data_IF_646126307970
#
_entry.id   IF_646126307970
#
_cell.length_a   1.000
_cell.length_b   1.000
_cell.length_c   1.000
_cell.angle_alpha   90.00
_cell.angle_beta   90.00
_cell.angle_gamma   90.00
#
_symmetry.space_group_name_H-M   'P 1'
#
loop_
_entity.id
_entity.type
_entity.pdbx_description
1 polymer ?
#
# COMPACT_ATOMS: atom_id res chain seq x y z
N UNK A 1 -18.93 48.72 40.86
CA UNK A 1 -17.75 47.86 41.66
C UNK A 1 -17.45 46.69 41.49
N UNK A 2 -16.38 46.67 40.12
CA UNK A 2 -15.23 46.89 40.20
C UNK A 2 -14.59 45.50 40.93
N UNK A 3 -14.17 44.62 40.41
CA UNK A 3 -12.66 44.21 40.32
C UNK A 3 -12.75 43.14 38.73
N UNK A 4 -11.67 43.45 38.19
CA UNK A 4 -10.92 42.89 37.45
C UNK A 4 -9.95 42.06 37.92
N UNK A 5 -9.64 40.25 37.74
CA UNK A 5 -8.22 39.99 38.37
C UNK A 5 -7.74 39.34 36.88
N UNK A 6 -6.60 40.54 36.22
CA UNK A 6 -5.17 39.56 35.19
C UNK A 6 -4.69 39.23 36.11
N UNK A 7 -3.92 37.23 35.57
CA UNK A 7 -3.36 37.07 36.25
C UNK A 7 -2.17 36.90 34.77
N UNK A 8 -1.42 36.83 34.86
CA UNK A 8 -0.22 37.39 33.66
C UNK A 8 0.57 35.89 33.69
N UNK A 9 0.93 35.34 32.61
CA UNK A 9 2.16 34.67 31.88
C UNK A 9 3.04 33.54 32.55
N UNK A 10 2.94 32.78 31.17
CA UNK A 10 4.09 31.77 31.80
C UNK A 10 3.86 30.75 30.46
N UNK A 11 4.97 31.45 29.38
CA UNK A 11 4.87 30.91 27.73
C UNK A 11 6.42 30.37 28.30
N UNK A 12 6.66 28.63 27.96
CA UNK A 12 8.00 28.26 27.89
C UNK A 12 7.93 27.53 26.58
N UNK A 13 8.30 28.27 25.35
CA UNK A 13 8.46 27.39 24.47
C UNK A 13 10.22 27.20 24.07
N UNK A 14 10.24 26.02 24.47
CA UNK A 14 11.53 25.56 24.45
C UNK A 14 12.22 25.14 22.82
N UNK A 15 12.75 26.26 21.74
CA UNK A 15 13.12 26.12 20.62
C UNK A 15 14.55 25.26 20.51
N UNK A 16 14.49 24.28 19.53
CA UNK A 16 16.01 23.42 19.92
C UNK A 16 16.87 24.36 18.31
N UNK A 17 17.50 25.03 18.45
CA UNK A 17 17.95 25.21 17.06
C UNK A 17 18.80 23.92 16.67
N UNK A 18 18.77 23.47 16.03
CA UNK A 18 20.09 22.89 15.34
C UNK A 18 20.89 23.83 14.31
N UNK A 19 21.66 24.20 14.65
CA UNK A 19 22.62 25.06 13.34
C UNK A 19 23.47 23.89 12.58
N UNK A 20 22.60 23.81 11.59
CA UNK A 20 23.15 22.98 10.08
C UNK A 20 24.22 23.87 9.35
N UNK A 21 25.56 23.07 10.14
CA UNK A 21 26.55 23.81 9.30
C UNK A 21 26.71 23.36 7.71
N UNK A 22 27.01 24.38 6.97
CA UNK A 22 26.38 24.47 5.00
C UNK A 22 27.62 24.18 4.84
N UNK A 23 27.85 23.37 4.57
CA UNK A 23 28.63 22.55 3.17
C UNK A 23 28.51 23.31 1.86
N UNK A 24 29.13 24.92 1.38
CA UNK A 24 28.90 25.08 0.11
C UNK A 24 29.95 23.93 -1.08
N UNK A 25 28.82 23.26 -1.31
CA UNK A 25 28.64 22.51 -2.78
C UNK A 25 28.70 23.78 -4.07
N UNK A 26 30.02 24.01 -4.74
CA UNK A 26 29.56 24.80 -5.96
C UNK A 26 29.02 23.93 -7.11
N UNK A 27 27.69 24.29 -7.18
CA UNK A 27 26.76 24.12 -8.02
C UNK A 27 24.98 24.60 -8.18
N UNK A 28 24.91 26.09 -7.98
CA UNK A 28 23.54 26.79 -7.84
C UNK A 28 22.84 25.76 -8.71
N UNK A 29 22.47 24.82 -8.44
CA UNK A 29 21.01 24.40 -8.88
C UNK A 29 19.67 25.90 -8.18
N UNK A 30 19.33 26.44 -9.26
CA UNK A 30 18.11 27.52 -8.76
C UNK A 30 17.28 26.14 -8.10
N UNK A 31 17.00 26.51 -7.15
CA UNK A 31 15.41 26.32 -6.64
C UNK A 31 14.51 27.10 -7.13
N UNK A 32 13.91 26.41 -8.07
CA UNK A 32 12.43 27.15 -8.57
C UNK A 32 11.42 27.34 -7.26
N UNK A 33 11.35 28.00 -6.58
CA UNK A 33 10.73 28.41 -5.58
C UNK A 33 9.11 28.63 -6.19
N UNK A 34 9.11 28.40 -7.43
CA UNK A 34 7.35 28.69 -8.23
C UNK A 34 6.73 27.40 -8.07
N UNK A 35 5.90 26.98 -7.84
CA UNK A 35 4.54 25.65 -7.74
C UNK A 35 5.19 24.76 -7.03
N UNK A 36 5.27 24.96 -5.34
CA UNK A 36 5.13 24.53 -4.45
C UNK A 36 3.95 25.13 -3.68
N UNK A 37 2.71 25.60 -4.42
CA UNK A 37 1.59 25.79 -3.49
C UNK A 37 1.43 24.48 -3.20
N UNK A 38 0.65 24.56 -2.00
CA UNK A 38 0.27 23.24 -0.84
C UNK A 38 0.11 22.36 -1.98
N UNK A 39 0.48 21.03 -2.56
CA UNK A 39 0.16 20.31 -2.93
C UNK A 39 -0.89 19.42 -1.79
N UNK A 40 -2.43 20.01 -1.78
CA UNK A 40 -3.11 19.34 -0.92
C UNK A 40 -2.62 17.69 -1.08
N UNK A 41 -2.42 16.79 0.14
CA UNK A 41 -2.76 15.41 -0.08
C UNK A 41 -3.50 14.92 -0.51
N UNK A 42 -3.06 13.93 -1.52
CA UNK A 42 -4.23 13.65 -2.90
C UNK A 42 -4.44 12.35 -2.06
N UNK A 43 -5.85 12.06 -2.22
CA UNK A 43 -6.60 10.92 -2.14
C UNK A 43 -6.12 9.70 -2.73
N UNK A 44 -5.50 9.03 -2.23
CA UNK A 44 -5.16 7.49 -3.30
C UNK A 44 -6.31 6.86 -3.06
N UNK A 45 -6.63 6.01 -4.18
CA UNK A 45 -7.75 4.56 -4.37
C UNK A 45 -6.80 3.69 -5.52
N UNK A 46 -7.07 2.11 -4.81
CA UNK A 46 -5.84 1.47 -5.88
C UNK A 46 -7.26 0.47 -5.79
N UNK A 47 -7.57 0.40 -6.96
CA UNK A 47 -8.53 -0.83 -7.49
C UNK A 47 -7.84 -1.98 -7.74
N UNK A 48 -7.71 -3.33 -6.92
CA UNK A 48 -7.45 -4.23 -7.46
C UNK A 48 -8.45 -5.23 -7.88
N UNK A 49 -8.11 -5.79 -8.60
CA UNK A 49 -9.04 -6.63 -9.58
C UNK A 49 -8.63 -8.36 -9.60
N UNK A 50 -9.52 -9.30 -9.52
CA UNK A 50 -9.23 -10.84 -8.92
C UNK A 50 -9.36 -11.29 -10.18
N UNK A 51 -8.12 -12.12 -10.37
CA UNK A 51 -8.16 -12.96 -11.62
C UNK A 51 -8.87 -12.25 -13.73
N UNK A 52 -8.18 -11.12 -13.50
CA UNK A 52 -8.38 -10.32 -14.49
C UNK A 52 -7.17 -10.37 -15.70
N UNK A 53 -7.67 -10.90 -16.58
CA UNK A 53 -6.71 -11.13 -17.85
C UNK A 53 -6.23 -9.83 -18.84
N UNK A 54 -4.64 -9.82 -19.44
CA UNK A 54 -4.40 -8.80 -20.11
C UNK A 54 -5.08 -8.07 -20.70
N UNK A 55 -5.83 -9.29 -22.19
CA UNK A 55 -6.33 -9.27 -22.53
C UNK A 55 -8.36 -9.07 -22.35
N UNK A 56 -8.60 -8.67 -20.83
CA UNK A 56 -10.04 -8.16 -20.63
C UNK A 56 -10.22 -7.11 -20.85
N UNK A 57 -9.81 -6.01 -21.04
CA UNK A 57 -10.15 -4.83 -21.13
C UNK A 57 -10.30 -4.15 -23.12
N UNK A 58 -11.11 -3.31 -22.80
CA UNK A 58 -11.45 -2.80 -23.93
C UNK A 58 -9.75 -1.96 -24.50
N UNK A 59 -9.31 -1.57 -23.78
CA UNK A 59 -8.15 -0.67 -23.48
C UNK A 59 -7.25 -1.49 -24.04
N UNK A 60 -7.11 -2.58 -23.54
CA UNK A 60 -6.21 -4.04 -24.14
C UNK A 60 -6.32 -4.64 -25.09
N UNK A 61 -6.89 -3.84 -25.95
CA UNK A 61 -7.77 -4.47 -27.35
C UNK A 61 -8.77 -6.00 -26.93
N UNK A 62 -9.51 -6.14 -26.08
CA UNK A 62 -10.49 -6.72 -25.95
C UNK A 62 -11.57 -6.48 -26.80
N UNK A 63 -12.43 -6.95 -27.91
CA UNK A 63 -13.58 -6.65 -28.13
C UNK A 63 -14.81 -7.79 -27.38
N UNK A 64 -14.71 -8.56 -26.87
CA UNK A 64 -15.90 -9.50 -25.67
C UNK A 64 -16.44 -8.50 -24.97
N UNK A 65 -15.68 -7.97 -23.82
CA UNK A 65 -15.72 -7.32 -22.92
C UNK A 65 -16.45 -5.84 -22.87
N UNK A 66 -17.42 -4.92 -22.41
CA UNK A 66 -17.59 -4.05 -21.94
C UNK A 66 -17.40 -3.38 -20.87
N UNK A 67 -15.97 -2.63 -21.20
CA UNK A 67 -15.05 -1.51 -19.90
C UNK A 67 -14.95 -0.25 -20.15
N UNK A 68 -16.15 0.51 -20.77
CA UNK A 68 -16.15 1.99 -20.88
C UNK A 68 -15.28 2.66 -20.04
N UNK A 69 -16.24 2.28 -18.58
CA UNK A 69 -15.28 3.35 -17.54
C UNK A 69 -13.69 3.14 -17.34
N UNK A 70 -13.44 1.99 -17.74
CA UNK A 70 -11.80 1.46 -17.37
C UNK A 70 -10.94 2.06 -18.49
N UNK A 71 -11.72 2.23 -19.63
CA UNK A 71 -11.07 2.39 -21.01
C UNK A 71 -10.97 4.04 -21.02
N UNK A 72 -11.95 4.62 -20.39
CA UNK A 72 -12.19 6.34 -19.93
C UNK A 72 -10.94 6.60 -19.39
N UNK A 73 -10.82 5.46 -18.26
CA UNK A 73 -9.66 6.05 -17.26
C UNK A 73 -8.32 6.10 -17.64
N UNK A 74 -8.47 5.02 -18.97
CA UNK A 74 -7.07 4.58 -19.33
C UNK A 74 -6.53 5.73 -20.66
N UNK A 75 -7.91 6.30 -20.96
CA UNK A 75 -7.54 7.45 -21.94
C UNK A 75 -7.56 8.84 -21.32
N UNK A 76 -7.55 9.02 -19.52
CA UNK A 76 -7.62 10.18 -19.14
C UNK A 76 -6.38 9.99 -18.65
N UNK A 77 -5.80 8.71 -18.26
CA UNK A 77 -4.52 8.59 -17.31
C UNK A 77 -3.83 7.95 -17.68
N UNK A 78 -2.88 7.37 -17.17
CA UNK A 78 -1.75 6.39 -17.89
C UNK A 78 -2.06 5.28 -17.85
N UNK A 79 -1.75 4.69 -18.89
CA UNK A 79 -2.20 2.95 -19.26
C UNK A 79 -0.28 2.06 -19.57
N UNK A 80 -0.25 1.20 -18.86
CA UNK A 80 1.15 0.18 -18.60
C UNK A 80 1.16 -1.00 -19.63
N UNK A 81 1.83 -1.22 -20.42
CA UNK A 81 2.25 -1.99 -21.60
C UNK A 81 2.44 -3.38 -20.79
N UNK A 82 3.29 -2.74 -19.85
CA UNK A 82 4.82 -4.28 -18.92
C UNK A 82 4.32 -4.04 -17.85
N UNK A 83 2.91 -4.28 -17.10
CA UNK A 83 2.45 -4.27 -15.39
C UNK A 83 2.86 -5.61 -15.06
N UNK A 84 3.28 -6.25 -13.90
CA UNK A 84 3.59 -7.88 -13.85
C UNK A 84 2.94 -7.86 -12.46
N UNK A 85 2.49 -8.98 -11.95
CA UNK A 85 2.07 -9.23 -10.69
C UNK A 85 3.51 -9.83 -10.47
N UNK A 86 3.55 -9.94 -9.23
CA UNK A 86 4.34 -10.89 -8.08
C UNK A 86 4.38 -12.08 -8.07
N UNK A 87 3.45 -12.73 -8.80
CA UNK A 87 2.78 -14.13 -8.45
C UNK A 87 1.69 -14.44 -9.32
N UNK A 88 1.29 -15.55 -10.42
CA UNK A 88 0.39 -16.26 -11.00
C UNK A 88 -1.20 -15.98 -10.08
N UNK A 89 -0.62 -16.29 -8.74
CA UNK A 89 -2.11 -16.31 -7.35
C UNK A 89 -2.07 -15.34 -6.63
N UNK A 90 -3.50 -15.18 -6.11
CA UNK A 90 -3.78 -14.41 -5.63
C UNK A 90 -3.42 -14.04 -4.24
N UNK A 91 -2.90 -14.45 -3.21
CA UNK A 91 -2.39 -14.30 -1.86
C UNK A 91 -1.04 -13.52 -1.69
N UNK A 92 -0.02 -14.65 -3.21
CA UNK A 92 1.53 -13.93 -3.17
C UNK A 92 1.80 -12.20 -3.48
N UNK A 93 0.59 -12.03 -4.26
CA UNK A 93 0.72 -11.21 -5.36
C UNK A 93 -0.09 -9.69 -4.47
N UNK A 94 -1.11 -10.34 -3.54
CA UNK A 94 -1.75 -9.43 -2.34
C UNK A 94 -0.69 -8.91 -1.27
N UNK A 95 0.18 -10.11 -0.96
CA UNK A 95 1.21 -9.65 0.16
C UNK A 95 2.22 -9.10 -0.38
N UNK A 96 2.84 -9.10 -1.63
CA UNK A 96 3.70 -8.04 -2.29
C UNK A 96 3.18 -6.67 -2.44
N UNK A 97 2.22 -6.15 -2.99
CA UNK A 97 1.34 -5.35 -3.24
C UNK A 97 1.20 -4.54 -1.76
N UNK A 98 1.00 -4.95 -0.54
CA UNK A 98 0.86 -4.52 0.92
C UNK A 98 2.31 -3.90 1.05
N UNK A 99 3.62 -5.33 1.03
CA UNK A 99 4.66 -5.17 1.67
C UNK A 99 5.78 -4.37 0.29
N UNK A 100 5.95 -4.40 -0.31
CA UNK A 100 6.52 -4.01 -1.59
C UNK A 100 7.74 -4.86 -1.73
N UNK A 101 7.42 -6.56 -0.83
CA UNK A 101 8.24 -7.16 -1.14
C UNK A 101 8.03 -8.61 -1.87
N UNK A 102 8.98 -9.48 -2.59
CA UNK A 102 8.68 -10.54 -3.59
C UNK A 102 8.13 -11.41 -2.33
N UNK A 103 7.07 -12.35 -2.38
CA UNK A 103 6.73 -13.20 -1.99
C UNK A 103 7.81 -14.42 -1.27
N UNK A 104 8.62 -14.36 -1.83
CA UNK A 104 9.76 -16.20 -1.04
C UNK A 104 10.58 -15.04 -0.51
N UNK A 105 10.61 -13.49 -0.34
CA UNK A 105 10.99 -13.24 1.33
C UNK A 105 10.48 -13.43 2.40
N UNK A 106 9.07 -13.67 2.19
CA UNK A 106 7.57 -13.92 3.28
C UNK A 106 7.74 -15.06 3.58
N UNK A 107 7.91 -16.48 2.23
CA UNK A 107 7.20 -17.48 2.37
C UNK A 107 5.88 -18.15 1.88
N UNK A 108 5.42 -16.66 2.04
CA UNK A 108 3.52 -16.53 1.33
C UNK A 108 4.02 -16.72 -0.31
N UNK A 109 4.00 -18.08 -0.86
CA UNK A 109 4.82 -18.16 -2.06
C UNK A 109 3.13 -19.15 -2.64
N UNK A 110 2.50 -19.83 -2.45
CA UNK A 110 0.91 -20.03 -3.06
C UNK A 110 -0.55 -19.37 -2.57
N UNK A 111 -1.24 -20.12 -3.07
CA UNK A 111 -2.61 -19.44 -2.44
C UNK A 111 -2.84 -19.82 -0.83
N UNK A 112 -3.19 -18.85 -0.05
CA UNK A 112 -3.56 -19.35 1.29
C UNK A 112 -5.34 -19.79 1.23
N UNK A 113 -5.12 -20.78 1.70
CA UNK A 113 -6.22 -21.68 1.22
C UNK A 113 -7.69 -21.12 1.61
N UNK A 114 -8.65 -21.43 1.37
CA UNK A 114 -10.11 -20.86 1.79
C UNK A 114 -10.51 -21.87 3.03
N UNK A 115 -11.38 -21.63 3.79
CA UNK A 115 -11.61 -22.25 4.83
C UNK A 115 -12.47 -23.40 4.09
N UNK A 116 -12.20 -24.72 4.11
CA UNK A 116 -12.88 -25.73 3.25
C UNK A 116 -12.18 -26.11 2.68
N UNK A 117 -11.23 -25.59 1.77
CA UNK A 117 -10.07 -26.21 1.00
C UNK A 117 -8.94 -26.30 1.70
N UNK A 118 -8.59 -27.81 2.15
CA UNK A 118 -7.50 -28.59 3.05
C UNK A 118 -6.35 -28.82 1.89
N UNK A 119 -5.29 -28.28 2.35
CA UNK A 119 -4.00 -29.27 1.21
C UNK A 119 -4.06 -30.67 1.58
N UNK A 120 -3.12 -31.36 0.26
CA UNK A 120 -3.19 -33.23 0.66
C UNK A 120 -3.12 -33.28 1.89
N UNK A 121 -3.95 -34.36 2.61
CA UNK A 121 -3.29 -34.49 3.93
C UNK A 121 -2.31 -36.33 3.60
N UNK A 122 -1.73 -36.04 2.35
CA UNK A 122 -1.05 -37.58 2.08
C UNK A 122 0.75 -37.19 2.59
N UNK A 123 1.40 -38.61 2.78
CA UNK A 123 2.68 -38.48 2.43
C UNK A 123 3.00 -38.16 0.95
N UNK A 124 3.71 -36.79 1.05
CA UNK A 124 4.21 -36.14 -0.71
C UNK A 124 5.41 -37.01 -1.06
N UNK A 125 5.90 -36.73 -2.14
CA UNK A 125 6.89 -37.97 -2.45
C UNK A 125 8.25 -36.53 -2.32
N UNK A 126 7.96 -35.37 -1.90
CA UNK A 126 8.34 -34.60 -1.51
C UNK A 126 8.58 -33.75 -0.45
N UNK A 127 9.31 -33.17 0.17
CA UNK A 127 9.50 -32.14 1.15
C UNK A 127 8.55 -30.57 0.94
N UNK A 128 8.02 -30.42 1.46
CA UNK A 128 7.52 -29.23 0.72
C UNK A 128 8.44 -27.57 1.50
N UNK A 129 8.17 -26.82 0.91
CA UNK A 129 8.88 -25.49 0.78
C UNK A 129 7.90 -24.89 2.23
N UNK A 130 9.37 -24.20 2.98
CA UNK A 130 8.38 -23.32 4.25
C UNK A 130 7.19 -22.76 3.40
N UNK A 131 6.03 -22.86 4.25
CA UNK A 131 4.88 -21.78 3.08
C UNK A 131 4.18 -21.48 5.08
N UNK A 132 4.25 -20.00 4.86
CA UNK A 132 3.58 -19.14 5.58
C UNK A 132 1.93 -18.98 4.93
N UNK A 133 1.42 -18.63 6.36
CA UNK A 133 -0.35 -18.55 5.80
C UNK A 133 -0.77 -17.30 6.49
N UNK A 134 -0.18 -16.49 6.99
CA UNK A 134 -0.01 -15.56 7.56
C UNK A 134 0.35 -14.23 7.33
N UNK A 135 0.12 -13.56 6.44
CA UNK A 135 1.19 -11.89 6.92
C UNK A 135 1.46 -11.18 8.55
N UNK A 136 2.96 -11.60 8.46
CA UNK A 136 3.28 -11.64 10.17
C UNK A 136 2.86 -9.94 10.37
N UNK A 137 2.57 -9.45 11.42
CA UNK A 137 2.02 -8.41 11.75
C UNK A 137 3.12 -7.23 12.05
N UNK A 138 4.30 -7.67 12.39
CA UNK A 138 5.78 -7.09 12.30
C UNK A 138 5.95 -6.31 10.76
N UNK A 139 5.30 -6.67 9.28
CA UNK A 139 5.64 -6.36 8.39
C UNK A 139 5.01 -5.21 8.59
N UNK A 140 5.31 -4.10 8.03
CA UNK A 140 5.26 -2.66 7.88
C UNK A 140 4.63 -2.66 5.82
N UNK A 141 2.99 -2.63 5.97
CA UNK A 141 2.26 -2.09 5.04
C UNK A 141 2.19 -0.53 4.42
N UNK A 142 1.95 -0.65 2.93
CA UNK A 142 1.70 0.46 2.65
C UNK A 142 0.37 1.31 2.76
N UNK A 143 -0.78 0.86 3.64
CA UNK A 143 -1.76 1.50 4.26
C UNK A 143 -1.01 1.97 5.71
N UNK A 144 -0.41 1.22 6.54
CA UNK A 144 0.46 1.96 8.26
C UNK A 144 1.48 3.06 7.08
N UNK A 145 2.25 2.70 6.33
CA UNK A 145 3.36 3.97 5.41
C UNK A 145 2.40 5.16 5.24
N UNK A 146 0.79 5.15 4.64
CA UNK A 146 0.10 6.24 4.52
C UNK A 146 -0.84 6.25 5.70
N UNK A 147 -1.33 5.76 6.66
CA UNK A 147 -1.55 6.22 8.06
C UNK A 147 -0.21 6.90 8.78
N UNK A 148 0.93 6.74 8.97
CA UNK A 148 1.82 7.60 9.39
C UNK A 148 2.67 9.07 8.80
N UNK A 149 1.78 9.31 7.65
CA UNK A 149 2.02 10.14 6.34
C UNK A 149 0.45 11.03 7.19
N UNK A 150 -0.38 10.77 8.12
CA UNK A 150 -1.43 11.44 8.46
C UNK A 150 -3.10 10.81 7.49
N UNK A 151 -3.32 10.04 7.10
CA UNK A 151 -4.14 9.37 5.76
C UNK A 151 -4.95 8.84 6.79
N UNK A 152 -6.07 8.80 6.63
CA UNK A 152 -7.17 7.47 6.75
C UNK A 152 -7.18 6.02 5.86
N UNK A 153 -7.02 5.11 6.13
CA UNK A 153 -6.86 4.25 5.01
C UNK A 153 -7.95 3.10 5.18
N UNK A 154 -8.87 2.68 4.33
CA UNK A 154 -9.87 1.52 4.67
C UNK A 154 -9.68 0.21 3.82
N UNK A 155 -9.85 -0.61 3.61
CA UNK A 155 -9.62 -1.83 2.74
C UNK A 155 -11.18 -2.66 2.44
N UNK A 156 -11.74 -2.65 1.25
CA UNK A 156 -13.23 -3.20 0.59
C UNK A 156 -12.97 -4.59 -0.20
N UNK A 157 -13.78 -5.59 -0.03
CA UNK A 157 -13.37 -6.39 -0.50
C UNK A 157 -12.26 -7.93 0.04
N UNK A 158 -11.83 -8.62 -0.71
CA UNK A 158 -10.86 -9.57 -0.61
C UNK A 158 -9.47 -9.23 0.18
N UNK A 159 -9.15 -9.41 1.33
CA UNK A 159 -8.15 -9.46 1.78
C UNK A 159 -7.21 -10.28 1.66
N UNK A 160 -7.26 -11.63 2.31
CA UNK A 160 -6.32 -12.78 1.60
C UNK A 160 -4.88 -13.18 1.51
N UNK A 161 -4.45 -12.22 2.49
CA UNK A 161 -2.91 -12.54 3.20
C UNK A 161 -2.90 -12.59 4.59
N UNK A 162 -4.32 -13.62 4.57
CA UNK A 162 -4.20 -14.48 6.05
C UNK A 162 -5.04 -15.42 6.09
N UNK A 163 -4.57 -16.35 6.98
CA UNK A 163 -5.40 -17.66 7.75
C UNK A 163 -6.83 -17.50 8.41
N UNK A 164 -5.41 -16.89 9.82
CA UNK A 164 -6.03 -16.57 11.07
C UNK A 164 -6.86 -15.48 11.32
N UNK A 165 -7.93 -15.09 12.31
CA UNK A 165 -8.59 -14.17 12.38
C UNK A 165 -7.89 -12.70 12.99
N UNK A 166 -6.67 -12.94 13.89
CA UNK A 166 -5.95 -12.12 14.14
C UNK A 166 -5.04 -11.02 13.35
N UNK A 167 -5.14 -11.74 11.98
CA UNK A 167 -4.31 -10.98 10.90
C UNK A 167 -5.45 -10.69 10.08
N UNK A 168 -6.47 -10.32 10.43
CA UNK A 168 -7.91 -9.65 9.57
C UNK A 168 -7.37 -8.31 9.56
N UNK A 169 -7.49 -7.45 8.11
CA UNK A 169 -7.26 -5.90 8.24
C UNK A 169 -7.23 -5.05 9.52
N UNK A 170 -8.56 -4.93 10.23
CA UNK A 170 -8.54 -4.53 11.62
C UNK A 170 -7.19 -4.56 12.02
N UNK A 171 -6.04 -5.51 12.14
CA UNK A 171 -5.09 -5.72 12.79
C UNK A 171 -3.47 -4.99 11.86
N UNK A 172 -3.67 -5.34 10.58
CA UNK A 172 -2.56 -5.07 9.98
C UNK A 172 -3.28 -4.01 8.61
N UNK A 173 -3.00 -2.78 8.85
CA UNK A 173 -3.62 -1.82 7.90
C UNK A 173 -4.20 -0.65 8.41
#
# INVERSE_FOLDING_TARGET
>A
MHLRRFISLGVVLATWSVTAAELKVPGQFKKNQAAIDAVERPNVVFFLVDDMGWTDLGCYGSDFYETPHVDRLAKEGMKFTDAYAASCVCSPTRVSILTGKYPGRLHITHAIPIQGAERIKEPLPLIEAIYEKNLPLEEYTIAEALKAGGYTTATMGKWHVCWDREFYPKHQG
#
